data_IF_429761439219
#
_entry.id   IF_429761439219
#
_cell.length_a   1.000
_cell.length_b   1.000
_cell.length_c   1.000
_cell.angle_alpha   90.00
_cell.angle_beta   90.00
_cell.angle_gamma   90.00
#
_symmetry.space_group_name_H-M   'P 1'
#
loop_
_entity.id
_entity.type
_entity.pdbx_description
1 polymer ?
#
# COMPACT_ATOMS: atom_id res chain seq x y z
N UNK A 1 35.16 0.04 -5.10
CA UNK A 1 33.96 0.74 -5.91
C UNK A 1 33.10 1.82 -4.78
N UNK A 2 33.45 3.06 -5.53
CA UNK A 2 33.02 4.55 -4.81
C UNK A 2 31.74 5.37 -5.67
N UNK A 3 30.43 5.65 -4.97
CA UNK A 3 29.97 6.15 -5.47
C UNK A 3 28.47 6.53 -5.25
N UNK A 4 28.02 7.62 -5.62
CA UNK A 4 26.55 8.17 -4.80
C UNK A 4 25.45 8.04 -6.15
N UNK A 5 24.74 7.07 -6.21
CA UNK A 5 24.15 6.66 -7.44
C UNK A 5 23.24 6.87 -7.14
N UNK A 6 21.90 7.62 -8.08
CA UNK A 6 20.59 8.50 -8.25
C UNK A 6 19.41 7.76 -7.69
N UNK A 7 18.91 8.32 -7.13
CA UNK A 7 17.86 7.35 -6.27
C UNK A 7 16.65 7.76 -7.23
N UNK A 8 15.65 6.69 -7.70
CA UNK A 8 14.97 7.05 -8.73
C UNK A 8 14.09 5.70 -8.88
N UNK A 9 13.24 5.36 -7.70
CA UNK A 9 11.87 4.29 -8.35
C UNK A 9 11.16 5.44 -9.35
N UNK A 10 11.30 5.54 -10.29
CA UNK A 10 10.14 6.21 -10.93
C UNK A 10 9.99 7.53 -10.75
N UNK A 11 11.29 8.31 -11.51
CA UNK A 11 10.91 9.80 -11.54
C UNK A 11 10.05 10.07 -12.62
N UNK A 12 8.63 10.75 -12.47
CA UNK A 12 8.05 12.02 -13.17
C UNK A 12 9.00 13.39 -13.78
N UNK A 13 10.37 13.17 -14.15
CA UNK A 13 10.92 14.39 -14.56
C UNK A 13 11.01 14.24 -16.41
N UNK A 14 10.47 15.55 -16.94
CA UNK A 14 10.40 15.62 -18.28
C UNK A 14 12.14 15.49 -18.67
N UNK A 15 12.53 15.94 -17.81
CA UNK A 15 14.18 15.86 -18.37
C UNK A 15 15.14 14.75 -18.24
N UNK A 16 14.43 13.31 -17.66
CA UNK A 16 15.06 12.29 -17.41
C UNK A 16 15.17 11.37 -18.48
N UNK A 17 15.84 11.50 -19.51
CA UNK A 17 15.50 10.54 -20.66
C UNK A 17 16.16 9.40 -20.52
N UNK A 18 16.21 8.89 -19.04
CA UNK A 18 16.72 7.51 -18.34
C UNK A 18 14.90 6.43 -17.52
N UNK A 19 14.09 7.57 -17.54
CA UNK A 19 12.80 7.11 -17.22
C UNK A 19 12.40 5.76 -17.60
N UNK A 20 12.62 4.67 -16.91
CA UNK A 20 11.76 3.41 -16.95
C UNK A 20 12.70 2.79 -18.22
N UNK A 21 14.39 3.27 -18.25
CA UNK A 21 15.16 1.82 -18.72
C UNK A 21 14.73 0.91 -18.71
N UNK A 22 14.81 -0.35 -19.00
CA UNK A 22 15.22 -1.92 -19.29
C UNK A 22 16.94 -1.91 -19.29
N UNK A 23 17.24 -2.11 -18.30
CA UNK A 23 18.71 -2.99 -18.19
C UNK A 23 19.00 -4.34 -18.63
N UNK A 24 18.59 -5.14 -19.15
CA UNK A 24 18.21 -6.54 -19.61
C UNK A 24 18.79 -7.65 -18.72
N UNK A 25 20.45 -7.16 -18.76
CA UNK A 25 21.33 -8.30 -18.07
C UNK A 25 21.49 -8.01 -16.63
N UNK A 26 21.45 -6.11 -16.16
CA UNK A 26 21.02 -6.18 -14.52
C UNK A 26 19.53 -6.65 -13.96
N UNK A 27 19.06 -6.40 -14.67
CA UNK A 27 17.83 -6.97 -14.37
C UNK A 27 17.75 -8.14 -14.17
N UNK A 28 17.92 -8.89 -14.92
CA UNK A 28 18.16 -10.09 -14.79
C UNK A 28 19.00 -10.65 -13.46
N UNK A 29 19.70 -10.12 -13.17
CA UNK A 29 20.50 -10.43 -12.21
C UNK A 29 19.98 -9.86 -10.78
N UNK A 30 18.82 -8.59 -10.77
CA UNK A 30 18.43 -8.46 -9.70
C UNK A 30 16.87 -9.28 -9.49
N UNK A 31 16.54 -10.27 -10.80
CA UNK A 31 15.88 -10.92 -10.39
C UNK A 31 15.99 -12.27 -9.99
N UNK A 32 17.33 -12.86 -10.26
CA UNK A 32 17.57 -14.22 -9.98
C UNK A 32 18.37 -14.38 -8.45
N UNK A 33 18.47 -12.84 -7.63
CA UNK A 33 19.35 -12.60 -6.59
C UNK A 33 17.75 -11.38 -5.56
N UNK A 34 17.89 -10.47 -5.83
CA UNK A 34 17.23 -9.89 -4.73
C UNK A 34 15.56 -10.10 -4.86
N UNK A 35 15.40 -10.42 -6.46
CA UNK A 35 13.43 -10.52 -6.15
C UNK A 35 13.49 -12.06 -6.11
N UNK A 36 14.20 -12.84 -6.41
CA UNK A 36 13.92 -14.36 -5.54
C UNK A 36 14.43 -14.61 -4.29
N UNK A 37 14.77 -13.78 -3.71
CA UNK A 37 15.17 -14.18 -1.99
C UNK A 37 13.92 -13.61 -1.30
N UNK A 38 13.55 -12.61 -1.95
CA UNK A 38 12.18 -11.45 -1.37
C UNK A 38 10.97 -12.34 -1.06
N UNK A 39 10.70 -12.23 0.06
CA UNK A 39 8.88 -12.46 0.45
C UNK A 39 7.95 -11.46 0.43
N UNK A 40 8.39 -10.40 -0.15
CA UNK A 40 7.23 -9.37 -0.95
C UNK A 40 6.84 -9.75 -2.06
N UNK A 41 5.32 -9.11 -1.64
CA UNK A 41 4.49 -8.82 -3.37
C UNK A 41 4.99 -8.29 -3.83
N UNK A 42 5.37 -6.93 -3.84
CA UNK A 42 5.44 -6.07 -4.37
C UNK A 42 7.06 -5.71 -4.30
N UNK A 43 7.66 -6.08 -5.63
CA UNK A 43 8.91 -6.02 -5.92
C UNK A 43 9.61 -5.30 -7.14
N UNK A 44 8.88 -4.20 -7.51
CA UNK A 44 9.02 -3.07 -7.82
C UNK A 44 10.64 -2.21 -7.39
N UNK A 45 10.36 -1.90 -6.09
CA UNK A 45 11.50 -1.06 -5.43
C UNK A 45 12.88 -1.97 -5.69
N UNK A 46 13.44 -2.93 -6.00
CA UNK A 46 14.28 -3.44 -6.14
C UNK A 46 14.55 -3.61 -7.30
N UNK A 47 13.97 -2.93 -8.43
CA UNK A 47 14.89 -2.05 -9.57
C UNK A 47 14.68 -0.73 -9.49
N UNK A 48 15.11 0.13 -8.45
CA UNK A 48 15.47 1.35 -8.35
C UNK A 48 17.11 1.29 -8.78
N UNK A 49 17.26 2.38 -9.34
CA UNK A 49 18.95 2.90 -9.25
C UNK A 49 19.67 2.78 -8.77
N UNK A 50 19.56 3.17 -7.22
CA UNK A 50 20.66 2.79 -6.34
C UNK A 50 20.69 0.98 -5.77
N UNK A 51 19.40 -0.31 -6.27
CA UNK A 51 19.67 -1.34 -5.74
C UNK A 51 20.42 -1.47 -7.24
N UNK A 52 20.14 -1.26 -8.44
CA UNK A 52 21.11 -1.34 -9.11
C UNK A 52 22.35 -1.38 -9.50
N UNK A 53 22.39 0.15 -8.98
CA UNK A 53 24.06 0.55 -8.76
C UNK A 53 24.67 -0.85 -7.54
N UNK A 54 24.35 -0.57 -6.62
CA UNK A 54 24.45 -1.51 -5.29
C UNK A 54 24.82 -3.30 -5.97
N UNK A 55 24.20 -3.82 -7.02
CA UNK A 55 24.07 -5.07 -7.38
C UNK A 55 25.41 -5.06 -8.21
N UNK A 56 25.48 -4.02 -9.25
CA UNK A 56 26.25 -3.94 -10.49
C UNK A 56 28.07 -3.96 -10.09
N UNK A 57 28.06 -2.85 -8.91
CA UNK A 57 29.07 -3.09 -7.96
C UNK A 57 29.29 -4.72 -7.58
N UNK A 58 28.84 -4.84 -6.95
CA UNK A 58 28.58 -6.47 -6.13
C UNK A 58 29.13 -7.40 -6.99
N UNK A 59 28.70 -7.59 -8.46
CA UNK A 59 29.04 -8.14 -9.34
C UNK A 59 30.68 -7.98 -9.89
N UNK A 60 30.93 -6.77 -9.68
CA UNK A 60 32.52 -6.46 -10.07
C UNK A 60 33.36 -6.68 -9.38
N UNK A 61 33.43 -6.83 -8.24
CA UNK A 61 34.09 -6.69 -6.87
C UNK A 61 34.21 -8.60 -6.62
N UNK A 62 35.22 -9.06 -7.45
CA UNK A 62 35.24 -10.32 -7.28
C UNK A 62 35.42 -11.06 -6.47
N UNK A 63 36.56 -11.54 -5.57
CA UNK A 63 36.59 -12.23 -4.64
C UNK A 63 37.02 -11.33 -3.16
N UNK A 64 37.79 -10.14 -3.26
CA UNK A 64 38.02 -9.00 -2.75
C UNK A 64 38.05 -7.56 -2.82
N UNK A 65 37.92 -7.07 -1.79
CA UNK A 65 37.53 -5.71 -2.27
C UNK A 65 36.76 -4.88 -1.79
N UNK A 66 36.18 -3.48 -2.06
CA UNK A 66 35.30 -2.85 -1.24
C UNK A 66 34.55 -1.97 -2.07
N UNK A 67 33.31 -1.77 -1.86
CA UNK A 67 32.31 -1.13 -2.36
C UNK A 67 31.97 -0.03 -0.96
N UNK A 68 31.63 0.86 -1.57
CA UNK A 68 31.26 2.22 -0.76
C UNK A 68 30.57 3.25 -1.33
N UNK A 69 29.11 2.90 -0.59
CA UNK A 69 28.15 4.02 -1.47
C UNK A 69 26.93 4.82 -0.36
N UNK A 70 26.94 6.42 -1.23
CA UNK A 70 26.12 6.73 -0.49
C UNK A 70 24.86 6.28 -1.35
N UNK A 71 23.75 6.00 -0.75
CA UNK A 71 22.55 5.72 -1.33
C UNK A 71 21.26 6.08 -0.22
N UNK A 72 20.06 5.92 -1.18
CA UNK A 72 18.63 5.88 -0.44
C UNK A 72 18.61 4.62 0.52
N UNK A 73 18.35 5.48 2.00
CA UNK A 73 18.89 4.56 3.29
C UNK A 73 17.47 3.34 3.05
N UNK A 74 16.69 3.45 2.29
CA UNK A 74 15.00 2.33 2.67
C UNK A 74 15.17 1.44 3.13
N UNK A 75 16.41 0.51 2.27
CA UNK A 75 16.73 -0.91 1.97
C UNK A 75 17.09 -1.19 3.82
N UNK A 76 17.65 -0.38 4.70
CA UNK A 76 18.12 -1.00 5.72
C UNK A 76 16.64 -1.30 6.20
N UNK A 77 15.36 -1.08 6.16
CA UNK A 77 14.41 -1.55 7.06
C UNK A 77 13.06 -1.53 6.47
N UNK A 78 12.58 -0.89 5.30
CA UNK A 78 11.48 -1.36 4.51
C UNK A 78 11.34 -3.01 4.10
N UNK A 79 9.57 -3.29 4.60
CA UNK A 79 9.79 -4.64 4.18
C UNK A 79 9.82 -5.59 2.91
N UNK A 80 9.63 -4.49 2.01
CA UNK A 80 9.87 -4.91 0.37
C UNK A 80 11.10 -4.59 -0.28
N UNK A 81 12.08 -4.46 0.84
CA UNK A 81 13.67 -4.48 0.47
C UNK A 81 14.11 -6.08 1.05
N UNK A 82 14.18 -6.77 1.74
CA UNK A 82 14.34 -7.82 2.09
C UNK A 82 15.36 -8.53 1.58
N UNK A 83 15.08 -8.66 0.23
CA UNK A 83 15.60 -9.52 -0.56
C UNK A 83 17.14 -9.13 -1.08
N UNK A 84 17.17 -7.04 -0.81
CA UNK A 84 18.61 -6.41 -1.24
C UNK A 84 19.12 -7.24 0.00
N UNK A 85 18.67 -6.88 1.53
CA UNK A 85 19.27 -7.01 2.93
C UNK A 85 20.07 -8.66 2.58
N UNK A 86 18.81 -9.63 2.44
CA UNK A 86 19.49 -11.02 2.20
C UNK A 86 20.58 -11.31 1.70
N UNK A 87 20.45 -10.66 0.20
CA UNK A 87 21.54 -10.91 -0.65
C UNK A 87 22.81 -9.87 -0.46
N UNK A 88 23.08 -8.82 0.50
CA UNK A 88 24.17 -7.95 0.90
C UNK A 88 24.94 -9.34 1.94
N UNK A 89 24.32 -9.59 2.68
CA UNK A 89 24.73 -10.64 4.04
C UNK A 89 25.77 -11.63 3.42
N UNK A 90 25.12 -12.04 2.08
CA UNK A 90 25.59 -13.46 1.27
C UNK A 90 26.66 -13.15 0.70
N UNK A 91 26.52 -11.77 -0.23
CA UNK A 91 27.79 -11.23 -0.82
C UNK A 91 29.34 -11.06 0.00
N UNK A 92 28.81 -9.99 1.16
CA UNK A 92 30.36 -9.52 1.75
C UNK A 92 30.11 -10.53 3.21
N UNK A 93 31.67 -10.39 3.56
CA UNK A 93 32.51 -10.49 4.82
C UNK A 93 31.66 -9.64 5.99
N UNK A 94 31.80 -7.89 5.67
CA UNK A 94 31.58 -7.12 6.32
C UNK A 94 30.40 -6.13 5.80
N UNK A 95 29.88 -6.20 6.56
CA UNK A 95 29.08 -4.40 6.58
C UNK A 95 28.44 -3.58 7.15
N UNK A 96 28.92 -2.15 7.03
CA UNK A 96 29.20 -0.94 7.87
C UNK A 96 28.09 0.00 7.30
N UNK A 97 27.09 0.03 8.10
CA UNK A 97 25.82 0.99 7.80
C UNK A 97 25.62 2.17 8.35
N UNK A 98 25.67 2.94 7.72
CA UNK A 98 25.33 4.21 8.61
C UNK A 98 24.29 4.81 8.37
N UNK A 99 23.50 5.33 8.94
CA UNK A 99 21.93 5.59 8.61
C UNK A 99 21.72 7.17 8.99
N UNK A 100 21.51 8.00 8.16
CA UNK A 100 21.73 9.56 8.31
C UNK A 100 20.24 9.86 8.65
N UNK A 101 18.82 9.24 8.64
CA UNK A 101 17.71 9.49 8.76
C UNK A 101 17.09 9.74 7.26
N UNK A 102 16.23 11.07 7.59
CA UNK A 102 16.04 12.59 6.60
C UNK A 102 14.78 12.21 5.69
N UNK A 103 14.14 10.90 6.34
CA UNK A 103 12.61 11.16 5.71
C UNK A 103 11.69 11.72 5.99
N UNK A 104 11.42 12.79 4.85
CA UNK A 104 10.92 13.60 4.50
C UNK A 104 9.40 13.31 4.57
N UNK A 105 8.87 12.02 4.39
CA UNK A 105 7.13 11.41 4.20
C UNK A 105 6.68 10.98 5.45
N UNK A 106 6.97 10.82 6.13
CA UNK A 106 7.08 10.69 8.01
C UNK A 106 6.15 12.01 8.26
N UNK A 107 5.10 11.30 8.92
CA UNK A 107 4.71 12.67 9.67
C UNK A 107 4.40 12.57 11.61
N UNK A 108 3.99 13.60 11.84
CA UNK A 108 3.71 13.75 13.78
C UNK A 108 5.67 13.48 14.30
N UNK A 109 5.18 12.46 15.50
CA UNK A 109 6.71 12.81 16.05
C UNK A 109 7.82 11.85 15.06
N UNK A 110 7.50 11.09 14.88
CA UNK A 110 8.39 10.36 13.58
C UNK A 110 9.48 10.89 12.95
N UNK A 111 8.42 12.57 12.28
CA UNK A 111 9.23 12.74 11.08
C UNK A 111 9.98 14.38 12.07
N UNK A 112 9.70 14.47 13.10
CA UNK A 112 10.72 15.27 14.21
C UNK A 112 11.96 15.00 14.27
N UNK A 113 11.84 13.53 14.76
CA UNK A 113 12.87 12.39 14.65
C UNK A 113 13.98 12.15 13.66
N UNK A 114 13.36 11.88 12.29
CA UNK A 114 14.10 11.84 11.40
C UNK A 114 14.58 12.84 10.99
N UNK A 115 14.59 14.37 11.74
CA UNK A 115 15.24 15.41 11.27
C UNK A 115 15.55 16.04 10.14
N UNK A 116 16.81 16.82 9.82
CA UNK A 116 17.06 17.38 8.79
C UNK A 116 17.52 16.47 7.30
N UNK A 117 17.16 16.45 5.79
CA UNK A 117 17.42 15.66 5.19
C UNK A 117 19.24 16.36 4.89
N UNK A 118 20.15 15.23 4.59
CA UNK A 118 21.67 16.09 4.22
C UNK A 118 21.55 16.24 2.78
N UNK A 119 20.75 16.18 1.96
CA UNK A 119 20.72 16.77 0.53
C UNK A 119 20.17 17.87 0.28
N UNK A 120 19.09 18.58 1.18
CA UNK A 120 18.62 19.19 1.49
C UNK A 120 16.96 19.15 0.76
N UNK A 121 16.04 19.73 0.34
CA UNK A 121 14.82 19.47 -0.12
C UNK A 121 14.59 18.62 -0.96
N UNK A 122 15.83 18.06 -1.76
CA UNK A 122 15.47 17.70 -3.32
C UNK A 122 15.37 16.20 -2.90
N UNK A 123 15.80 15.10 -1.78
CA UNK A 123 15.32 14.24 -1.33
C UNK A 123 14.57 13.55 -0.50
N UNK A 124 13.77 13.07 -0.58
CA UNK A 124 11.98 12.73 0.47
C UNK A 124 12.61 11.15 1.21
N UNK A 125 13.56 10.76 0.83
CA UNK A 125 13.91 9.49 1.52
C UNK A 125 15.11 9.78 2.30
N UNK A 126 15.24 8.55 3.08
CA UNK A 126 16.53 8.58 3.79
C UNK A 126 18.08 8.48 3.27
N UNK A 127 18.46 8.68 4.13
CA UNK A 127 20.11 8.76 3.59
C UNK A 127 21.03 7.56 3.65
N UNK A 128 21.58 6.44 3.56
CA UNK A 128 22.42 5.63 4.29
C UNK A 128 24.20 5.76 3.49
N UNK A 129 25.31 5.60 4.55
CA UNK A 129 26.41 5.76 4.17
C UNK A 129 26.78 4.33 4.44
N UNK A 130 26.70 3.41 2.92
CA UNK A 130 27.44 1.65 3.18
C UNK A 130 28.80 1.67 2.73
N UNK A 131 29.21 1.45 3.51
CA UNK A 131 30.77 0.36 3.12
C UNK A 131 30.74 -1.02 3.40
N UNK A 132 30.94 -1.94 2.25
CA UNK A 132 30.74 -3.72 1.47
C UNK A 132 32.17 -3.97 1.62
N UNK A 133 32.55 -4.79 2.32
CA UNK A 133 33.88 -5.27 2.58
C UNK A 133 33.71 -7.03 1.45
N UNK A 134 34.14 -7.62 0.55
CA UNK A 134 34.19 -9.11 0.39
C UNK A 134 36.11 -9.32 0.64
N UNK A 135 35.81 -10.09 1.96
CA UNK A 135 37.35 -10.45 2.29
C UNK A 135 37.57 -11.87 2.49
N UNK A 136 38.10 -12.30 1.31
CA UNK A 136 38.53 -13.87 0.74
C UNK A 136 39.01 -14.86 2.18
N UNK A 137 40.01 -13.98 3.56
CA UNK A 137 40.24 -14.86 4.72
C UNK A 137 39.24 -14.84 5.62
N UNK A 138 38.04 -14.14 5.72
CA UNK A 138 36.68 -14.21 6.50
C UNK A 138 36.63 -15.27 6.38
N UNK A 139 36.40 -16.02 7.72
CA UNK A 139 35.66 -17.38 7.67
C UNK A 139 34.58 -16.98 9.15
N UNK A 140 33.28 -17.23 8.45
CA UNK A 140 31.99 -17.18 9.41
C UNK A 140 30.98 -16.07 8.71
N UNK A 141 30.07 -16.03 9.10
CA UNK A 141 29.11 -15.37 8.93
C UNK A 141 29.38 -13.55 8.68
N UNK A 142 28.55 -13.00 7.83
CA UNK A 142 28.72 -11.20 7.46
C UNK A 142 28.43 -10.92 8.70
N UNK A 143 29.61 -10.02 8.80
CA UNK A 143 30.15 -9.26 10.36
C UNK A 143 29.23 -7.66 9.70
N UNK A 144 27.62 -7.70 10.31
CA UNK A 144 27.02 -6.31 9.97
C UNK A 144 27.04 -5.27 11.25
N UNK A 145 27.12 -4.40 10.84
CA UNK A 145 27.52 -3.38 11.95
C UNK A 145 27.27 -2.00 11.72
N UNK A 146 25.93 -1.58 12.61
CA UNK A 146 25.29 -0.05 12.33
C UNK A 146 25.69 0.90 12.89
N UNK A 147 25.28 2.21 12.27
CA UNK A 147 25.12 3.11 13.53
C UNK A 147 24.20 4.14 12.94
N UNK A 148 23.30 4.90 13.86
CA UNK A 148 22.49 5.41 13.51
C UNK A 148 22.92 6.66 14.17
N UNK A 149 22.57 7.84 13.47
CA UNK A 149 23.18 9.34 13.53
C UNK A 149 22.24 9.88 14.55
N UNK A 150 21.07 9.44 15.01
CA UNK A 150 20.57 10.31 16.06
C UNK A 150 19.00 10.76 15.95
N UNK A 151 18.12 11.23 16.18
CA UNK A 151 17.17 11.85 16.39
C UNK A 151 17.29 13.47 16.64
N UNK A 152 16.64 13.71 16.04
CA UNK A 152 16.20 15.25 15.66
C UNK A 152 17.33 16.30 15.41
N UNK A 153 18.12 15.88 14.63
CA UNK A 153 19.14 16.65 14.12
C UNK A 153 19.28 17.36 12.57
N UNK A 154 19.48 18.61 13.06
CA UNK A 154 19.38 19.18 11.53
C UNK A 154 20.64 18.67 10.58
N UNK A 155 20.62 18.97 9.45
CA UNK A 155 21.34 19.24 8.19
C UNK A 155 22.64 19.34 8.68
N UNK A 156 22.91 20.34 9.32
CA UNK A 156 24.41 20.91 9.99
C UNK A 156 24.80 20.03 10.68
N UNK A 157 24.21 19.34 12.06
CA UNK A 157 24.29 18.83 12.83
C UNK A 157 24.52 17.47 12.39
N UNK A 158 24.13 16.54 11.95
CA UNK A 158 24.57 15.00 10.91
C UNK A 158 25.62 15.23 10.45
N UNK A 159 25.93 16.56 9.27
CA UNK A 159 26.86 16.64 8.70
C UNK A 159 28.45 16.72 9.61
N UNK A 160 28.16 17.64 10.76
CA UNK A 160 29.35 17.96 11.92
C UNK A 160 29.83 16.47 12.24
N UNK A 161 28.43 15.63 13.19
CA UNK A 161 28.39 14.19 13.36
C UNK A 161 29.61 13.50 12.83
N UNK A 162 29.33 13.58 11.05
CA UNK A 162 29.72 12.30 10.34
C UNK A 162 31.58 12.99 10.58
N UNK A 163 31.47 14.34 10.51
CA UNK A 163 33.13 14.58 10.35
C UNK A 163 33.93 14.42 11.81
N UNK A 164 33.25 14.36 12.78
CA UNK A 164 33.68 13.81 14.52
C UNK A 164 33.70 12.23 13.91
N UNK A 165 33.70 11.55 13.15
CA UNK A 165 33.92 10.20 13.39
C UNK A 165 35.20 9.89 12.66
N UNK A 166 35.88 10.79 11.84
CA UNK A 166 37.11 10.73 11.79
C UNK A 166 37.43 9.53 11.01
N UNK A 167 37.29 8.35 11.23
CA UNK A 167 37.55 6.79 10.50
C UNK A 167 36.53 6.47 11.29
N UNK A 168 36.60 5.07 11.06
CA UNK A 168 35.71 3.95 10.62
C UNK A 168 35.87 3.18 11.88
N UNK A 169 36.71 3.50 12.83
CA UNK A 169 36.99 2.73 13.97
C UNK A 169 36.71 3.54 15.25
N UNK A 170 36.62 4.63 14.66
CA UNK A 170 36.43 5.50 15.80
C UNK A 170 34.58 5.52 16.07
N UNK A 171 33.90 4.99 15.01
CA UNK A 171 32.34 4.59 14.83
C UNK A 171 31.64 4.03 16.10
N UNK A 172 31.14 3.73 16.86
CA UNK A 172 30.78 3.12 18.25
C UNK A 172 29.58 1.90 17.53
N UNK A 173 29.86 1.17 16.88
CA UNK A 173 29.24 0.41 15.95
C UNK A 173 28.01 -0.89 16.71
N UNK A 174 26.93 -0.81 16.71
CA UNK A 174 25.85 -1.74 17.13
C UNK A 174 26.09 -2.84 15.83
N UNK A 175 26.46 -3.65 16.92
CA UNK A 175 26.18 -5.41 15.75
C UNK A 175 25.14 -5.92 15.43
N UNK A 176 24.58 -6.04 15.23
CA UNK A 176 23.58 -6.76 14.47
C UNK A 176 23.61 -8.53 13.88
N UNK A 177 22.71 -9.05 14.14
CA UNK A 177 22.00 -10.18 13.76
C UNK A 177 20.85 -10.16 12.70
N UNK A 178 20.63 -10.13 11.55
CA UNK A 178 19.47 -10.41 10.95
C UNK A 178 18.90 -11.57 11.51
N UNK A 179 17.36 -11.29 11.35
CA UNK A 179 16.71 -12.50 11.97
C UNK A 179 16.16 -13.18 10.82
N UNK A 180 15.53 -14.47 10.93
CA UNK A 180 14.68 -14.97 9.66
C UNK A 180 14.32 -14.36 8.48
N UNK A 181 13.68 -13.09 8.92
CA UNK A 181 13.11 -12.05 7.70
C UNK A 181 13.87 -11.33 6.82
N UNK A 182 15.12 -11.25 7.37
CA UNK A 182 16.40 -10.34 7.42
C UNK A 182 16.11 -8.88 7.93
N UNK A 183 15.57 -8.80 8.69
CA UNK A 183 15.36 -7.31 9.41
C UNK A 183 16.53 -6.90 10.04
N UNK A 184 16.72 -5.89 10.24
CA UNK A 184 18.39 -5.34 10.97
C UNK A 184 18.04 -5.11 11.90
N UNK A 185 17.76 -3.22 11.81
CA UNK A 185 17.60 -2.29 13.04
C UNK A 185 16.15 -2.76 13.84
N UNK A 186 15.62 -2.67 12.85
CA UNK A 186 14.06 -2.41 13.85
C UNK A 186 13.20 -4.23 13.10
N UNK A 187 13.81 -5.24 14.03
CA UNK A 187 13.56 -6.39 14.08
C UNK A 187 12.00 -6.60 14.22
N UNK A 188 10.94 -7.59 13.18
CA UNK A 188 9.62 -7.71 13.94
C UNK A 188 9.64 -8.75 14.63
N UNK A 189 9.05 -8.77 15.82
CA UNK A 189 8.70 -9.07 17.18
C UNK A 189 8.02 -11.27 16.47
N UNK A 190 8.72 -12.23 16.53
CA UNK A 190 8.30 -13.43 15.73
C UNK A 190 6.89 -13.50 16.67
N UNK A 191 6.29 -13.29 17.39
CA UNK A 191 4.85 -13.60 18.22
C UNK A 191 4.35 -13.10 17.57
N UNK A 192 4.56 -12.39 16.74
CA UNK A 192 3.06 -11.43 15.32
C UNK A 192 2.78 -12.65 14.39
N UNK A 193 3.81 -13.77 14.19
CA UNK A 193 2.97 -15.00 13.28
C UNK A 193 2.60 -15.88 13.52
N UNK A 194 2.18 -15.70 15.39
CA UNK A 194 1.44 -16.91 16.20
C UNK A 194 0.21 -16.53 16.01
N UNK A 195 0.07 -14.88 15.88
CA UNK A 195 -1.32 -14.40 15.76
C UNK A 195 -2.34 -14.94 14.40
N UNK A 196 -3.79 -15.19 14.71
CA UNK A 196 -4.84 -15.21 13.87
C UNK A 196 -4.79 -14.00 12.70
N UNK A 197 -4.62 -14.24 11.00
CA UNK A 197 -4.67 -13.45 10.47
C UNK A 197 -5.89 -13.11 10.32
N UNK A 198 -6.02 -11.46 10.50
CA UNK A 198 -7.02 -10.97 10.14
C UNK A 198 -7.99 -11.54 9.34
N UNK A 199 -7.22 -11.41 7.67
CA UNK A 199 -8.23 -11.36 6.60
C UNK A 199 -6.66 -12.77 5.29
N UNK A 200 -6.97 -13.40 4.56
CA UNK A 200 -6.76 -14.00 3.72
C UNK A 200 -7.13 -13.81 2.78
N UNK A 201 -6.55 -13.04 1.20
CA UNK A 201 -6.65 -12.22 0.19
C UNK A 201 -7.03 -13.41 -0.99
N UNK A 202 -5.83 -14.64 -0.85
CA UNK A 202 -5.74 -15.27 -1.42
C UNK A 202 -6.36 -16.41 -1.40
N UNK A 203 -7.52 -16.54 -0.32
CA UNK A 203 -8.12 -17.88 0.52
C UNK A 203 -7.83 -19.39 0.67
N UNK A 204 -6.31 -19.21 0.36
CA UNK A 204 -5.27 -20.07 0.41
C UNK A 204 -5.56 -20.79 2.17
N UNK A 205 -6.07 -20.18 2.81
CA UNK A 205 -6.12 -20.85 4.38
C UNK A 205 -7.63 -20.52 4.42
N UNK A 206 -8.39 -21.07 5.20
CA UNK A 206 -9.55 -21.28 5.65
C UNK A 206 -9.46 -21.00 7.60
N UNK A 207 -8.24 -20.17 7.79
CA UNK A 207 -7.92 -19.58 8.67
C UNK A 207 -7.58 -18.28 9.35
N UNK A 208 -8.77 -17.53 8.74
CA UNK A 208 -8.73 -16.34 9.35
C UNK A 208 -9.85 -15.51 9.70
N UNK A 209 -9.74 -14.56 10.60
CA UNK A 209 -10.93 -14.19 10.99
C UNK A 209 -12.04 -13.44 10.45
N UNK A 210 -11.82 -12.82 9.77
CA UNK A 210 -12.49 -12.19 8.31
C UNK A 210 -12.75 -13.30 7.22
N UNK A 211 -13.61 -13.74 6.71
CA UNK A 211 -14.04 -14.22 5.22
C UNK A 211 -13.60 -13.70 4.40
N UNK A 212 -13.91 -12.25 4.80
CA UNK A 212 -13.72 -11.27 3.39
C UNK A 212 -13.15 -9.78 3.67
N UNK A 213 -12.79 -8.99 2.75
CA UNK A 213 -12.04 -7.46 3.40
C UNK A 213 -12.00 -6.85 1.92
N UNK A 214 -12.13 -5.47 2.04
CA UNK A 214 -11.57 -4.55 1.06
C UNK A 214 -10.99 -3.22 1.68
N UNK A 215 -9.85 -2.75 0.54
CA UNK A 215 -9.54 -1.71 0.12
C UNK A 215 -10.81 -0.89 -0.02
N UNK A 216 -10.56 0.76 0.69
CA UNK A 216 -11.54 1.52 0.94
C UNK A 216 -11.70 2.37 -0.71
N UNK A 217 -12.46 3.41 -0.85
CA UNK A 217 -13.64 3.41 -1.92
C UNK A 217 -11.73 4.57 -2.34
N UNK A 218 -11.53 4.67 -3.51
CA UNK A 218 -10.34 5.56 -4.49
C UNK A 218 -11.76 6.03 -5.60
N UNK A 219 -11.34 7.42 -5.54
CA UNK A 219 -12.22 8.56 -6.37
C UNK A 219 -11.21 8.89 -8.32
N UNK A 220 -10.10 9.43 -7.15
CA UNK A 220 -8.95 10.54 -8.19
C UNK A 220 -9.63 11.69 -8.84
N UNK A 221 -10.63 11.68 -7.81
CA UNK A 221 -11.31 13.17 -8.21
C UNK A 221 -12.15 13.59 -7.26
N UNK A 222 -12.04 13.46 -6.14
CA UNK A 222 -12.81 13.43 -5.29
C UNK A 222 -13.32 15.22 -4.76
N UNK A 223 -12.90 16.41 -5.67
CA UNK A 223 -13.54 17.76 -5.90
C UNK A 223 -14.83 17.56 -6.78
N UNK A 224 -15.04 16.23 -7.36
CA UNK A 224 -16.40 16.14 -8.66
C UNK A 224 -17.35 15.12 -7.82
N UNK A 225 -16.75 14.32 -7.32
CA UNK A 225 -17.82 13.04 -6.56
C UNK A 225 -17.97 12.98 -4.88
N UNK A 226 -17.03 14.01 -4.59
CA UNK A 226 -17.32 13.94 -2.78
C UNK A 226 -17.29 15.23 -2.66
N UNK A 227 -18.39 15.69 -1.71
CA UNK A 227 -18.69 16.98 -0.87
C UNK A 227 -19.02 17.13 0.59
N UNK A 228 -19.26 18.33 0.88
CA UNK A 228 -20.29 18.66 2.12
C UNK A 228 -21.66 18.03 2.19
N UNK A 229 -22.29 18.91 1.03
CA UNK A 229 -23.41 18.39 0.87
C UNK A 229 -24.00 17.59 -0.48
N UNK A 230 -25.14 16.95 0.10
CA UNK A 230 -25.77 16.46 -1.46
C UNK A 230 -26.17 17.21 -2.78
N UNK A 231 -26.45 18.38 -2.57
CA UNK A 231 -26.90 19.04 -3.63
C UNK A 231 -25.72 19.38 -4.64
N UNK A 232 -24.34 19.85 -3.47
CA UNK A 232 -23.17 20.03 -3.99
C UNK A 232 -22.29 18.88 -5.11
N UNK A 233 -22.65 17.91 -4.65
CA UNK A 233 -22.13 16.48 -5.40
C UNK A 233 -22.85 16.13 -6.16
N UNK A 234 -24.13 16.14 -6.17
CA UNK A 234 -25.31 16.13 -7.05
C UNK A 234 -25.03 17.03 -8.18
N UNK A 235 -24.58 18.33 -8.48
CA UNK A 235 -24.87 19.25 -9.42
C UNK A 235 -23.55 19.18 -9.67
N UNK A 236 -22.16 18.98 -8.99
CA UNK A 236 -20.88 18.32 -9.48
C UNK A 236 -20.96 17.34 -10.45
N UNK A 237 -21.42 16.42 -10.28
CA UNK A 237 -21.42 15.26 -10.79
C UNK A 237 -22.38 15.12 -11.93
N UNK A 238 -23.73 15.56 -12.35
CA UNK A 238 -24.14 15.95 -13.21
C UNK A 238 -23.57 16.74 -14.36
N UNK A 239 -22.80 17.92 -13.82
CA UNK A 239 -21.80 18.78 -15.05
C UNK A 239 -20.73 17.86 -15.73
N UNK A 240 -20.30 16.97 -14.54
CA UNK A 240 -19.17 16.52 -15.43
C UNK A 240 -20.00 15.34 -16.40
N UNK A 241 -20.68 14.42 -15.98
CA UNK A 241 -21.51 13.60 -17.36
C UNK A 241 -22.22 14.14 -18.03
N UNK A 242 -22.99 15.59 -18.06
CA UNK A 242 -23.26 16.12 -19.04
C UNK A 242 -21.93 16.66 -20.00
N UNK A 243 -20.59 16.97 -19.47
CA UNK A 243 -19.43 16.83 -20.25
C UNK A 243 -19.01 15.74 -20.86
N UNK A 244 -19.18 15.13 -20.12
CA UNK A 244 -18.62 13.71 -20.70
C UNK A 244 -19.16 13.15 -21.61
N UNK A 245 -20.44 12.69 -21.89
CA UNK A 245 -21.57 12.75 -22.98
C UNK A 245 -21.67 13.50 -24.07
N UNK A 246 -21.22 14.68 -23.88
CA UNK A 246 -20.68 15.69 -25.02
C UNK A 246 -19.19 15.35 -25.69
N UNK A 247 -18.56 14.64 -24.35
CA UNK A 247 -17.31 14.25 -25.50
C UNK A 247 -17.26 12.80 -25.77
N UNK A 248 -18.04 12.09 -25.53
CA UNK A 248 -18.65 10.72 -25.45
C UNK A 248 -19.21 10.41 -27.90
N UNK A 249 -20.26 11.69 -27.62
CA UNK A 249 -20.81 11.49 -28.99
C UNK A 249 -19.73 12.68 -29.96
N UNK A 250 -18.93 13.55 -29.57
CA UNK A 250 -17.69 14.16 -30.08
C UNK A 250 -16.85 13.08 -30.76
N UNK A 251 -16.97 11.98 -29.87
CA UNK A 251 -15.66 10.74 -30.08
C UNK A 251 -16.22 9.62 -30.85
N UNK A 252 -17.65 9.61 -30.75
CA UNK A 252 -18.57 8.51 -31.84
C UNK A 252 -18.44 9.12 -33.14
N UNK A 253 -18.60 10.57 -33.57
CA UNK A 253 -18.36 11.21 -34.61
C UNK A 253 -16.61 11.32 -35.29
N UNK A 254 -15.89 11.04 -34.36
CA UNK A 254 -14.87 10.97 -34.65
C UNK A 254 -13.93 9.21 -35.49
N UNK A 255 -14.83 8.81 -34.73
CA UNK A 255 -14.39 7.57 -35.59
C UNK A 255 -15.80 6.65 -36.57
N UNK A 256 -16.60 7.42 -37.20
CA UNK A 256 -17.79 6.84 -37.68
C UNK A 256 -17.02 6.75 -38.90
N UNK A 257 -17.67 5.60 -39.34
CA UNK A 257 -17.17 4.90 -40.51
C UNK A 257 -15.72 4.44 -40.45
N UNK A 258 -14.96 4.51 -39.47
CA UNK A 258 -13.55 3.51 -39.15
C UNK A 258 -13.63 2.53 -39.30
N UNK A 259 -12.62 1.80 -39.95
CA UNK A 259 -11.84 0.62 -38.87
C UNK A 259 -11.36 1.03 -37.72
N UNK A 260 -11.30 -0.08 -36.87
CA UNK A 260 -11.44 0.28 -35.14
C UNK A 260 -9.67 0.46 -35.48
N UNK A 261 -8.87 -0.02 -36.07
CA UNK A 261 -7.66 0.13 -35.97
C UNK A 261 -7.29 1.50 -36.46
N UNK A 262 -8.14 2.50 -37.28
CA UNK A 262 -7.96 3.61 -37.56
C UNK A 262 -8.12 5.04 -36.74
N UNK A 263 -8.95 4.44 -35.45
CA UNK A 263 -9.86 5.17 -34.51
C UNK A 263 -8.12 5.99 -34.19
N UNK A 264 -8.73 7.64 -33.89
CA UNK A 264 -7.98 8.24 -33.16
C UNK A 264 -7.81 7.74 -31.72
N UNK A 265 -6.54 8.53 -31.17
CA UNK A 265 -6.45 8.10 -29.82
C UNK A 265 -7.27 9.34 -28.81
N UNK A 266 -8.10 8.99 -27.59
CA UNK A 266 -8.97 9.66 -27.16
C UNK A 266 -8.18 11.15 -26.74
N UNK A 267 -7.32 10.84 -26.19
CA UNK A 267 -6.68 12.30 -25.33
C UNK A 267 -6.50 13.55 -27.01
N UNK A 268 -6.37 13.18 -28.28
CA UNK A 268 -6.15 13.53 -29.03
C UNK A 268 -7.75 14.44 -30.05
N UNK A 269 -8.89 13.46 -29.49
CA UNK A 269 -10.49 14.25 -29.87
C UNK A 269 -11.21 14.72 -28.62
N UNK A 270 -11.00 14.03 -27.56
CA UNK A 270 -11.98 14.98 -26.10
C UNK A 270 -11.17 16.57 -25.76
N UNK A 271 -12.17 16.75 -25.18
CA UNK A 271 -11.64 18.24 -24.72
C UNK A 271 -10.92 18.65 -23.39
N UNK A 272 -10.12 18.28 -22.67
CA UNK A 272 -9.61 18.39 -21.41
C UNK A 272 -9.76 19.84 -20.39
N UNK A 273 -10.76 20.35 -20.40
CA UNK A 273 -10.99 21.34 -19.38
C UNK A 273 -11.39 20.74 -17.98
N UNK A 274 -10.33 21.49 -17.38
CA UNK A 274 -10.52 20.57 -15.43
C UNK A 274 -11.66 21.02 -15.06
N UNK A 275 -11.94 22.81 -15.18
CA UNK A 275 -13.31 22.92 -14.64
C UNK A 275 -14.49 22.58 -14.85
N UNK A 276 -14.53 21.59 -15.82
CA UNK A 276 -15.78 20.93 -16.76
C UNK A 276 -15.50 19.27 -16.42
N UNK A 277 -14.59 18.76 -16.27
CA UNK A 277 -14.61 17.02 -16.01
C UNK A 277 -12.44 16.71 -15.85
N UNK A 278 -13.08 15.91 -15.00
CA UNK A 278 -12.02 15.63 -14.15
C UNK A 278 -11.31 13.67 -14.91
N UNK A 279 -10.62 13.76 -16.20
CA UNK A 279 -10.42 12.60 -16.60
C UNK A 279 -9.36 11.81 -15.73
N UNK A 280 -9.52 10.56 -16.23
CA UNK A 280 -8.78 8.99 -15.59
C UNK A 280 -8.78 8.53 -16.79
N UNK A 281 -7.70 7.72 -16.37
CA UNK A 281 -7.69 6.01 -17.76
C UNK A 281 -8.58 5.48 -17.59
N UNK A 282 -9.40 5.33 -16.32
CA UNK A 282 -10.45 4.81 -16.45
C UNK A 282 -11.81 5.26 -17.65
N UNK A 283 -12.10 6.26 -17.18
CA UNK A 283 -13.15 7.47 -18.30
C UNK A 283 -12.78 7.55 -19.53
N UNK A 284 -11.79 7.67 -19.73
CA UNK A 284 -11.04 7.60 -21.41
C UNK A 284 -11.60 6.28 -22.09
N UNK A 285 -11.01 5.38 -21.29
CA UNK A 285 -11.40 3.82 -21.79
C UNK A 285 -13.07 3.41 -22.01
N UNK A 286 -13.67 4.33 -21.17
CA UNK A 286 -15.20 3.98 -21.11
C UNK A 286 -15.92 5.16 -22.36
N UNK A 287 -15.26 6.14 -22.65
CA UNK A 287 -15.33 6.58 -23.75
C UNK A 287 -14.94 6.00 -25.48
N UNK A 288 -13.61 5.59 -25.08
CA UNK A 288 -13.31 4.49 -26.61
C UNK A 288 -14.17 3.08 -26.44
N UNK A 289 -14.86 2.81 -25.48
CA UNK A 289 -15.83 2.07 -25.52
C UNK A 289 -17.01 2.47 -25.60
N UNK A 290 -17.60 3.84 -25.78
CA UNK A 290 -18.61 4.36 -25.65
C UNK A 290 -19.80 4.04 -25.08
N UNK A 291 -19.38 3.77 -23.50
CA UNK A 291 -19.96 3.38 -22.59
C UNK A 291 -20.98 4.70 -22.13
N UNK A 292 -22.38 4.75 -22.29
CA UNK A 292 -22.97 5.67 -21.73
C UNK A 292 -22.91 5.77 -20.08
N UNK A 293 -23.18 7.07 -19.80
CA UNK A 293 -23.37 7.79 -18.48
C UNK A 293 -24.54 8.29 -17.99
N UNK A 294 -25.45 8.12 -17.03
CA UNK A 294 -26.53 8.71 -16.58
C UNK A 294 -26.38 8.56 -15.00
N UNK A 295 -27.16 10.01 -14.89
CA UNK A 295 -26.94 10.53 -13.37
C UNK A 295 -28.07 9.41 -12.70
N UNK A 296 -27.87 8.92 -11.31
CA UNK A 296 -28.30 8.34 -10.42
C UNK A 296 -28.49 8.76 -9.21
N UNK A 297 -29.46 10.00 -8.43
CA UNK A 297 -29.26 10.18 -7.24
C UNK A 297 -29.35 9.43 -5.99
N UNK A 298 -29.16 7.99 -6.49
CA UNK A 298 -29.42 6.87 -4.96
C UNK A 298 -27.97 6.71 -4.96
N UNK A 299 -27.19 6.53 -6.07
CA UNK A 299 -25.79 6.60 -6.12
C UNK A 299 -24.95 7.54 -4.76
N UNK A 300 -25.33 8.69 -4.19
CA UNK A 300 -24.84 9.60 -3.40
C UNK A 300 -25.71 9.12 -2.38
N UNK A 301 -24.49 8.68 -1.41
CA UNK A 301 -24.46 8.16 -0.38
C UNK A 301 -23.46 9.20 0.83
N UNK A 302 -23.37 8.69 2.05
CA UNK A 302 -22.82 8.88 2.96
C UNK A 302 -21.35 8.39 3.18
N UNK A 303 -19.86 8.15 3.49
CA UNK A 303 -18.64 7.97 3.04
C UNK A 303 -17.97 8.83 4.07
N UNK A 304 -17.46 7.72 5.47
CA UNK A 304 -16.30 7.78 6.05
C UNK A 304 -14.54 8.29 5.66
N UNK A 305 -14.85 9.93 5.40
CA UNK A 305 -14.29 10.31 4.00
C UNK A 305 -12.17 10.58 4.28
N UNK A 306 -12.36 10.86 6.01
CA UNK A 306 -10.91 11.25 6.72
C UNK A 306 -11.50 10.76 7.97
N UNK A 307 -10.54 10.76 9.13
CA UNK A 307 -10.58 10.41 10.45
C UNK A 307 -11.19 11.64 10.91
N UNK A 308 -12.57 11.34 11.65
CA UNK A 308 -13.72 12.15 11.99
C UNK A 308 -14.40 12.57 10.98
N UNK A 309 -14.69 12.53 9.91
CA UNK A 309 -15.31 13.71 8.86
C UNK A 309 -15.27 12.76 7.81
N UNK A 310 -16.78 12.93 7.55
CA UNK A 310 -17.87 12.47 6.57
C UNK A 310 -18.46 12.93 5.61
N UNK A 311 -18.13 12.77 4.31
CA UNK A 311 -18.86 13.17 3.46
C UNK A 311 -20.06 12.39 2.72
N UNK A 312 -20.09 13.16 1.71
CA UNK A 312 -21.23 12.91 0.49
C UNK A 312 -20.78 12.33 -0.38
N UNK A 313 -20.58 11.38 -1.15
CA UNK A 313 -20.12 10.45 -1.91
C UNK A 313 -20.94 9.88 -3.33
N UNK A 314 -20.65 10.27 -4.53
CA UNK A 314 -21.30 9.35 -5.73
C UNK A 314 -20.57 8.19 -5.57
N UNK A 315 -21.32 7.30 -5.43
CA UNK A 315 -20.97 6.07 -5.09
C UNK A 315 -21.08 5.20 -6.67
N UNK A 316 -20.18 5.18 -7.39
CA UNK A 316 -20.64 4.55 -8.88
C UNK A 316 -19.46 4.30 -9.62
N UNK A 317 -19.06 2.65 -9.61
CA UNK A 317 -17.98 2.47 -10.24
C UNK A 317 -17.36 3.13 -11.54
N UNK A 318 -18.39 3.59 -12.48
CA UNK A 318 -17.88 4.50 -13.77
C UNK A 318 -17.19 5.58 -13.16
N UNK A 319 -17.32 6.38 -12.23
CA UNK A 319 -16.83 7.80 -11.89
C UNK A 319 -16.02 7.92 -10.65
N UNK A 320 -15.97 6.49 -9.92
CA UNK A 320 -14.76 6.01 -9.20
C UNK A 320 -13.72 5.15 -9.61
N UNK A 321 -12.24 5.63 -9.38
CA UNK A 321 -11.48 5.05 -10.27
C UNK A 321 -11.45 3.29 -9.51
N UNK A 322 -11.46 3.28 -8.16
CA UNK A 322 -11.80 2.01 -7.51
C UNK A 322 -12.72 2.00 -6.71
N UNK A 323 -13.29 0.57 -6.85
CA UNK A 323 -14.55 0.38 -5.37
C UNK A 323 -13.80 -0.67 -4.90
N UNK A 324 -13.11 -1.82 -5.44
CA UNK A 324 -12.93 -2.90 -5.10
C UNK A 324 -14.16 -4.06 -4.49
N UNK A 325 -13.89 -4.55 -3.06
CA UNK A 325 -15.13 -5.32 -2.46
C UNK A 325 -16.11 -4.34 -1.82
N UNK A 326 -15.82 -3.14 -1.75
CA UNK A 326 -16.79 -1.98 -1.01
C UNK A 326 -18.70 -2.20 -1.49
N UNK A 327 -19.12 -2.16 -2.53
CA UNK A 327 -20.58 -2.91 -3.01
C UNK A 327 -21.13 -3.99 -2.35
N UNK A 328 -19.92 -4.58 -1.75
CA UNK A 328 -20.31 -6.13 -1.30
C UNK A 328 -20.74 -6.07 0.16
N UNK A 329 -20.10 -5.00 0.62
CA UNK A 329 -20.11 -4.01 1.94
C UNK A 329 -20.86 -3.53 2.50
N UNK A 330 -21.64 -2.53 1.68
CA UNK A 330 -22.31 -1.40 1.40
C UNK A 330 -23.04 -0.65 0.02
N UNK A 331 -23.86 -1.84 -0.73
CA UNK A 331 -24.44 -2.13 -1.71
C UNK A 331 -25.55 -1.09 -1.89
N UNK A 332 -26.22 -1.01 -1.17
CA UNK A 332 -27.43 0.13 -1.28
C UNK A 332 -27.47 1.30 -0.05
N UNK A 333 -28.01 2.17 0.30
CA UNK A 333 -27.78 2.82 1.82
C UNK A 333 -28.98 2.21 2.63
N UNK A 334 -29.96 1.07 1.86
CA UNK A 334 -30.73 0.26 2.91
C UNK A 334 -30.25 -0.68 3.86
N UNK A 335 -28.90 -1.21 3.74
CA UNK A 335 -27.98 -1.96 3.92
C UNK A 335 -27.19 -1.85 5.06
N UNK A 336 -26.89 -1.40 6.20
CA UNK A 336 -25.94 -1.16 7.21
C UNK A 336 -24.95 -1.90 7.26
N UNK A 337 -23.88 -1.47 7.58
CA UNK A 337 -22.56 -2.16 7.65
C UNK A 337 -21.72 -1.46 9.28
N UNK A 338 -21.12 -2.06 9.23
CA UNK A 338 -20.05 -1.59 10.30
C UNK A 338 -18.73 -1.86 10.04
N UNK A 339 -17.67 -1.29 9.80
CA UNK A 339 -16.42 -2.16 9.02
C UNK A 339 -15.28 -1.51 10.30
N UNK A 340 -14.32 -2.12 10.45
CA UNK A 340 -12.79 -1.70 11.34
C UNK A 340 -12.31 -1.67 9.91
N UNK A 341 -11.67 -0.28 9.49
CA UNK A 341 -10.55 0.60 8.97
C UNK A 341 -9.47 0.27 9.55
N UNK A 342 -7.96 -0.49 8.80
CA UNK A 342 -7.20 -0.62 9.42
C UNK A 342 -5.92 -0.26 8.60
N UNK A 343 -4.82 0.88 9.00
CA UNK A 343 -3.77 1.30 7.80
C UNK A 343 -3.11 -0.06 7.30
N UNK A 344 -3.06 0.38 5.73
CA UNK A 344 -2.54 -0.96 5.07
C UNK A 344 -0.56 -1.04 5.04
N UNK A 345 -0.42 -2.03 4.14
CA UNK A 345 0.78 -2.23 3.84
C UNK A 345 1.44 -0.73 2.90
N UNK A 346 2.44 -0.07 4.19
CA UNK A 346 2.79 1.11 3.11
C UNK A 346 1.88 2.57 3.43
N UNK A 347 1.91 2.64 4.29
CA UNK A 347 1.11 3.54 4.60
C UNK A 347 2.28 4.74 4.84
N UNK A 348 2.00 5.77 5.02
CA UNK A 348 2.79 7.03 5.35
C UNK A 348 2.89 7.65 6.59
N UNK A 349 1.53 7.36 7.47
CA UNK A 349 1.31 8.11 8.75
C UNK A 349 1.50 7.15 10.48
N UNK A 350 1.90 6.02 10.15
CA UNK A 350 1.99 5.00 11.20
C UNK A 350 0.77 4.03 11.59
N UNK A 351 0.32 3.51 12.32
CA UNK A 351 -0.49 2.93 12.61
C UNK A 351 -1.70 3.11 13.04
N UNK A 352 -3.15 3.17 12.68
CA UNK A 352 -3.96 3.62 13.18
C UNK A 352 -5.54 2.41 12.12
N UNK A 353 -6.22 2.19 13.34
CA UNK A 353 -7.73 1.63 13.08
C UNK A 353 -8.62 2.25 13.44
N UNK A 354 -9.64 2.39 12.71
CA UNK A 354 -11.37 3.40 13.09
C UNK A 354 -12.56 2.71 12.69
N UNK A 355 -13.53 2.50 13.15
CA UNK A 355 -15.10 1.89 12.91
C UNK A 355 -15.39 2.64 11.87
N UNK A 356 -16.13 2.77 10.98
CA UNK A 356 -16.52 3.21 9.44
C UNK A 356 -18.19 2.47 9.65
N UNK A 357 -19.34 3.38 9.69
CA UNK A 357 -20.85 2.87 9.50
C UNK A 357 -21.10 3.53 7.85
N UNK A 358 -20.33 4.60 7.32
CA UNK A 358 -20.65 4.92 5.91
C UNK A 358 -19.40 4.07 5.04
N UNK A 359 -19.61 4.24 4.01
CA UNK A 359 -18.43 3.60 2.40
C UNK A 359 -17.19 4.21 3.21
N UNK A 360 -15.97 3.48 3.25
CA UNK A 360 -15.07 4.01 3.78
C UNK A 360 -14.11 4.23 2.52
N UNK A 361 -13.48 5.62 2.56
CA UNK A 361 -12.09 5.84 1.52
C UNK A 361 -11.27 5.14 2.01
N UNK A 362 -10.57 5.04 0.92
CA UNK A 362 -9.11 4.71 1.03
C UNK A 362 -8.25 5.31 1.81
N UNK A 363 -8.60 6.63 2.23
CA UNK A 363 -7.52 7.78 2.75
C UNK A 363 -8.61 7.99 4.07
N UNK A 364 -9.40 6.82 4.74
CA UNK A 364 -9.85 6.86 6.20
C UNK A 364 -8.35 6.91 7.24
N UNK A 365 -8.00 5.57 6.53
CA UNK A 365 -6.83 4.84 7.41
C UNK A 365 -5.94 5.02 6.61
N UNK A 366 -4.92 5.76 5.89
CA UNK A 366 -4.31 5.57 4.73
C UNK A 366 -3.90 3.92 4.37
N UNK A 367 -4.00 4.13 2.68
CA UNK A 367 -4.33 2.45 2.18
C UNK A 367 -5.10 1.75 3.05
N UNK A 368 -6.32 2.20 3.58
CA UNK A 368 -7.16 1.58 4.68
C UNK A 368 -7.66 0.35 3.91
N UNK A 369 -7.65 -0.96 4.95
CA UNK A 369 -7.87 -1.96 4.85
C UNK A 369 -9.47 -2.47 6.00
N UNK A 370 -10.71 -2.42 4.99
CA UNK A 370 -11.65 -2.56 5.72
C UNK A 370 -12.41 -4.14 5.65
N UNK A 371 -12.23 -4.22 7.35
CA UNK A 371 -13.22 -5.40 7.79
C UNK A 371 -14.35 -5.11 8.06
N UNK A 372 -15.17 -6.10 7.51
CA UNK A 372 -16.88 -5.43 7.62
C UNK A 372 -17.20 -6.87 8.75
N UNK A 373 -18.25 -6.11 9.81
CA UNK A 373 -19.23 -6.84 10.39
C UNK A 373 -20.27 -8.02 9.41
N UNK A 374 -20.42 -7.15 8.71
CA UNK A 374 -21.38 -8.24 7.68
C UNK A 374 -20.46 -7.97 5.84
N UNK A 375 -21.20 -8.50 5.22
CA UNK A 375 -21.23 -8.42 3.51
C UNK A 375 -22.17 -8.95 3.20
N UNK A 376 -22.62 -8.73 1.76
CA UNK A 376 -23.82 -8.84 1.06
C UNK A 376 -23.84 -9.40 -0.09
N UNK A 377 -24.21 -10.48 -0.16
CA UNK A 377 -24.42 -11.62 -1.43
C UNK A 377 -25.85 -10.96 -2.37
N UNK A 378 -25.25 -10.72 -3.48
CA UNK A 378 -26.76 -10.64 -4.54
C UNK A 378 -27.16 -11.87 -4.76
N UNK A 379 -27.98 -12.22 -4.69
CA UNK A 379 -28.39 -14.00 -5.38
C UNK A 379 -29.04 -13.29 -6.97
N UNK A 380 -28.12 -13.83 -7.71
CA UNK A 380 -28.35 -14.10 -9.23
C UNK A 380 -29.55 -15.04 -9.63
N UNK A 381 -30.88 -14.62 -10.11
CA UNK A 381 -31.83 -15.89 -10.67
C UNK A 381 -32.62 -16.79 -9.76
N UNK A 382 -33.10 -17.82 -10.16
CA UNK A 382 -34.06 -18.82 -8.91
C UNK A 382 -33.15 -19.29 -8.06
N UNK A 383 -33.85 -20.02 -6.05
CA UNK A 383 -32.45 -20.21 -5.47
C UNK A 383 -32.18 -21.28 -6.06
N UNK A 384 -30.90 -21.40 -5.80
CA UNK A 384 -30.09 -22.26 -5.88
C UNK A 384 -30.39 -23.66 -5.06
N UNK A 385 -30.96 -25.23 -5.72
CA UNK A 385 -31.00 -26.00 -4.58
C UNK A 385 -29.80 -26.32 -3.79
N UNK A 386 -30.38 -26.09 -2.23
CA UNK A 386 -29.72 -26.25 -0.97
C UNK A 386 -29.26 -27.19 -1.07
N UNK A 387 -28.05 -27.81 -1.10
CA UNK A 387 -27.17 -29.71 -0.85
C UNK A 387 -27.54 -30.14 0.47
N UNK A 388 -28.00 -29.10 1.40
CA UNK A 388 -28.60 -29.63 2.79
C UNK A 388 -30.11 -29.69 2.64
N UNK A 389 -30.22 -30.83 2.82
CA UNK A 389 -31.85 -30.96 2.77
C UNK A 389 -32.60 -30.52 4.22
N UNK A 390 -31.57 -29.70 5.18
CA UNK A 390 -32.47 -29.51 6.61
C UNK A 390 -32.17 -27.70 6.38
N UNK A 391 -31.57 -27.20 5.55
CA UNK A 391 -31.26 -25.80 5.14
C UNK A 391 -32.19 -24.58 5.16
N UNK A 392 -33.06 -24.24 6.13
CA UNK A 392 -34.42 -23.51 5.53
C UNK A 392 -33.86 -22.69 3.89
N UNK A 393 -34.55 -22.67 3.46
CA UNK A 393 -34.35 -21.77 1.92
C UNK A 393 -33.86 -20.23 2.32
N UNK A 394 -32.90 -19.50 2.46
CA UNK A 394 -32.37 -18.37 2.22
C UNK A 394 -33.07 -17.17 1.63
N UNK A 395 -33.49 -16.57 1.61
CA UNK A 395 -35.00 -15.60 1.54
C UNK A 395 -34.16 -13.86 1.17
N UNK A 396 -33.63 -13.52 0.12
CA UNK A 396 -33.02 -12.39 -0.24
C UNK A 396 -33.86 -11.17 0.30
N UNK A 397 -33.59 -9.94 0.44
CA UNK A 397 -34.65 -8.83 0.90
C UNK A 397 -34.87 -8.13 0.07
N UNK A 398 -35.77 -7.50 0.32
CA UNK A 398 -36.18 -6.29 -0.87
C UNK A 398 -35.24 -6.12 -2.70
N UNK A 399 -34.05 -6.15 -1.75
CA UNK A 399 -33.14 -5.48 -2.99
C UNK A 399 -32.70 -6.49 -3.62
N UNK A 400 -32.61 -7.80 -3.07
CA UNK A 400 -32.31 -9.13 -3.85
C UNK A 400 -31.02 -9.68 -2.86
N UNK A 401 -30.62 -9.32 -2.05
CA UNK A 401 -29.49 -9.55 -1.47
C UNK A 401 -30.00 -10.40 0.31
N UNK A 402 -29.08 -11.22 -0.01
CA UNK A 402 -28.65 -11.97 1.85
C UNK A 402 -27.70 -11.17 2.45
N UNK A 403 -27.76 -11.07 3.79
CA UNK A 403 -25.98 -11.25 4.71
C UNK A 403 -26.00 -11.99 5.29
N UNK A 404 -24.69 -11.81 5.06
CA UNK A 404 -23.67 -13.09 5.72
C UNK A 404 -22.18 -12.31 6.68
N UNK A 405 -22.26 -13.31 7.70
CA UNK A 405 -21.24 -12.71 8.38
C UNK A 405 -20.03 -12.22 8.14
N UNK A 406 -19.00 -11.38 8.36
CA UNK A 406 -17.65 -11.02 8.14
C UNK A 406 -16.80 -12.03 8.71
N UNK A 407 -17.45 -12.19 9.98
CA UNK A 407 -16.34 -13.09 10.92
C UNK A 407 -16.45 -14.34 10.33
N UNK A 408 -15.61 -15.32 10.25
CA UNK A 408 -15.57 -17.03 9.99
C UNK A 408 -16.20 -17.87 10.99
N UNK A 409 -16.72 -19.08 10.58
CA UNK A 409 -16.81 -20.06 11.50
C UNK A 409 -15.94 -20.43 12.15
N UNK A 410 -15.22 -20.56 11.57
CA UNK A 410 -13.53 -20.95 12.39
C UNK A 410 -13.74 -20.35 13.28
N UNK A 411 -12.94 -18.95 13.28
CA UNK A 411 -12.49 -17.89 14.44
C UNK A 411 -13.49 -18.09 15.49
N UNK A 412 -14.87 -18.28 14.84
CA UNK A 412 -15.81 -18.09 16.10
C UNK A 412 -15.68 -19.61 16.90
N UNK A 413 -15.32 -20.80 16.59
CA UNK A 413 -15.11 -21.71 17.34
C UNK A 413 -13.45 -21.79 17.64
N UNK A 414 -12.49 -21.46 17.30
CA UNK A 414 -11.69 -20.77 17.72
C UNK A 414 -11.64 -19.64 19.12
N UNK A 415 -12.48 -19.15 19.13
CA UNK A 415 -12.66 -18.29 20.11
C UNK A 415 -13.35 -18.82 21.24
N UNK A 416 -14.18 -19.32 20.98
CA UNK A 416 -15.33 -20.06 21.92
C UNK A 416 -14.46 -21.56 22.73
N UNK A 417 -13.54 -21.85 22.17
CA UNK A 417 -12.69 -22.92 22.68
C UNK A 417 -11.61 -22.63 23.60
N UNK A 418 -10.75 -21.42 22.86
CA UNK A 418 -9.63 -20.63 23.36
C UNK A 418 -10.27 -19.97 25.41
N UNK A 419 -11.38 -19.31 24.79
CA UNK A 419 -12.16 -19.09 26.34
C UNK A 419 -12.62 -19.87 27.23
N UNK A 420 -13.02 -20.76 26.17
CA UNK A 420 -14.15 -21.89 26.64
C UNK A 420 -15.55 -21.53 27.41
N UNK A 421 -16.13 -20.67 26.58
CA UNK A 421 -17.22 -20.04 26.84
C UNK A 421 -18.06 -20.00 25.22
N UNK A 422 -19.35 -20.77 25.21
CA UNK A 422 -20.14 -21.21 24.26
C UNK A 422 -20.79 -19.87 24.04
N UNK A 423 -20.91 -19.15 24.37
CA UNK A 423 -21.84 -17.50 24.24
C UNK A 423 -21.58 -16.41 23.62
N UNK A 424 -20.16 -16.62 23.70
CA UNK A 424 -19.09 -15.83 22.48
C UNK A 424 -19.96 -15.48 20.95
N UNK A 425 -20.38 -14.66 20.41
CA UNK A 425 -20.98 -14.19 19.12
C UNK A 425 -19.93 -13.67 18.06
N UNK A 426 -20.16 -13.74 17.27
CA UNK A 426 -19.21 -13.31 16.04
C UNK A 426 -18.86 -11.71 16.25
N UNK A 427 -20.16 -10.81 16.81
CA UNK A 427 -20.08 -9.55 16.97
C UNK A 427 -19.17 -9.35 18.09
N UNK A 428 -19.14 -10.59 18.93
CA UNK A 428 -17.76 -10.09 20.00
C UNK A 428 -16.79 -10.06 19.91
N UNK A 429 -16.31 -11.30 19.16
CA UNK A 429 -15.15 -11.16 18.01
C UNK A 429 -14.81 -9.82 17.11
N UNK A 430 -15.73 -9.48 16.85
CA UNK A 430 -15.69 -8.33 15.81
C UNK A 430 -14.75 -6.83 16.47
N UNK A 431 -15.57 -6.48 17.85
CA UNK A 431 -15.43 -5.32 19.05
C UNK A 431 -13.85 -6.18 19.98
N UNK A 432 -13.62 -7.44 20.19
CA UNK A 432 -12.47 -7.64 20.96
C UNK A 432 -11.40 -7.34 19.65
N UNK A 433 -11.38 -7.60 17.98
CA UNK A 433 -10.29 -7.37 16.95
C UNK A 433 -10.47 -5.92 17.24
N UNK A 434 -11.41 -4.95 17.63
CA UNK A 434 -11.06 -3.63 16.98
C UNK A 434 -10.37 -2.89 18.62
N UNK A 435 -10.79 -3.76 19.57
CA UNK A 435 -10.09 -3.58 21.14
C UNK A 435 -8.46 -3.79 20.88
N UNK A 436 -8.00 -4.91 20.73
CA UNK A 436 -6.76 -5.42 20.28
C UNK A 436 -6.18 -4.18 19.31
N UNK A 437 -6.37 -3.73 18.37
CA UNK A 437 -6.17 -3.26 17.57
C UNK A 437 -5.99 -1.54 18.22
N UNK A 438 -6.56 -1.03 19.32
CA UNK A 438 -6.43 -0.40 19.73
C UNK A 438 -4.99 -0.67 21.08
N UNK A 439 -5.30 -1.58 21.63
CA UNK A 439 -3.81 -1.59 22.90
C UNK A 439 -3.16 -1.23 22.49
N UNK A 440 -2.60 -0.17 23.89
CA UNK A 440 -1.45 0.59 23.70
C UNK A 440 -0.29 -0.31 23.99
N UNK A 441 -0.20 -2.18 24.39
CA UNK A 441 0.70 -3.13 24.34
C UNK A 441 0.62 -3.45 22.53
N UNK A 442 0.09 -3.61 22.55
CA UNK A 442 -0.18 -3.80 20.23
C UNK A 442 0.24 -3.16 19.50
N UNK A 443 0.06 -2.00 19.81
CA UNK A 443 0.76 -0.81 19.20
C UNK A 443 1.92 -0.66 19.60
N UNK A 444 2.55 -0.44 20.67
CA UNK A 444 4.16 -0.08 20.92
C UNK A 444 4.67 -1.76 20.52
N UNK A 445 4.23 -2.65 20.43
CA UNK A 445 5.31 -4.25 19.90
C UNK A 445 5.52 -4.61 18.46
N UNK A 446 4.01 -3.69 17.76
CA UNK A 446 3.68 -4.98 16.31
C UNK A 446 3.10 -3.49 15.86
N UNK A 447 3.32 -2.33 15.81
CA UNK A 447 2.94 -1.27 14.87
C UNK A 447 4.08 -0.74 14.07
N UNK A 448 4.97 -1.69 13.76
CA UNK A 448 6.26 -1.30 13.21
C UNK A 448 6.44 -1.39 11.81
#
# INVERSE_FOLDING_TARGET
>A
VFSNPPYSAQQDSENDNNKNLDYLKLDARISATYAAKSKAKLLKNLYDSYARAIRWATDRVEDAGIVAFVTNGSFIDANNLDGIRKSLVEDFSHLYVINLRGRALKQGEERRKEGGGVFGDGSKTSVAITIMVKDPTHNGPCELRYFDIGDYLTKEEKLARIEQLVSIEAVDWQRLTPNAEADWAEQRDPVFETFMALGDKDQTTSNAIFGTYSLGVVTNRDPWVSGASFDAVSKNVTRLIETYEAERARYASAIEGKAKEAWPEVEDVVKSDPRKISWTRALKADIRKQKPLKFDPTAIVRCAYRPFSDQWLYFNRSLNEMVYQVPKLFPTPMHPNVVISSTGVADRKGYSALVAKYVPSMHLTDTGQCFPLYWYEKLAGEPKPVDDMFAAPEEPDECGYVRRDGITDWALKAFQSAYKDATIGKVDIFWYVYGVLHSPEYKQRFAI
#
